data_IF_095832602157
#
_entry.id   IF_095832602157
#
_cell.length_a   1.000
_cell.length_b   1.000
_cell.length_c   1.000
_cell.angle_alpha   90.00
_cell.angle_beta   90.00
_cell.angle_gamma   90.00
#
_symmetry.space_group_name_H-M   'P 1'
#
loop_
_entity.id
_entity.type
_entity.pdbx_description
1 polymer ?
#
# COMPACT_ATOMS: atom_id res chain seq x y z
N UNK A 1 -71.17 -28.69 -54.98
CA UNK A 1 -69.91 -27.84 -55.12
C UNK A 1 -70.33 -26.11 -53.73
N UNK A 2 -71.10 -26.24 -53.13
CA UNK A 2 -71.14 -24.89 -52.00
C UNK A 2 -70.34 -25.22 -50.83
N UNK A 3 -70.19 -26.63 -50.44
CA UNK A 3 -69.24 -26.59 -49.25
C UNK A 3 -68.31 -26.81 -49.68
N UNK A 4 -67.30 -27.18 -50.48
CA UNK A 4 -66.16 -27.29 -50.88
C UNK A 4 -65.04 -25.49 -50.96
N UNK A 5 -65.88 -24.84 -51.36
CA UNK A 5 -65.58 -23.43 -51.67
C UNK A 5 -65.22 -23.03 -50.12
N UNK A 6 -66.06 -23.10 -49.40
CA UNK A 6 -66.24 -22.40 -47.86
C UNK A 6 -64.94 -23.72 -46.92
N UNK A 7 -64.82 -24.42 -47.10
CA UNK A 7 -63.40 -25.61 -47.01
C UNK A 7 -61.71 -24.40 -47.20
N UNK A 8 -62.05 -24.66 -48.66
CA UNK A 8 -61.05 -23.43 -49.21
C UNK A 8 -60.94 -22.06 -48.52
N UNK A 9 -61.97 -21.47 -48.24
CA UNK A 9 -62.11 -20.27 -48.20
C UNK A 9 -61.67 -20.59 -46.10
N UNK A 10 -62.17 -21.58 -45.51
CA UNK A 10 -61.17 -21.22 -44.46
C UNK A 10 -59.83 -21.53 -44.07
N UNK A 11 -59.17 -22.54 -44.97
CA UNK A 11 -58.02 -23.13 -45.03
C UNK A 11 -56.97 -21.74 -45.49
N UNK A 12 -58.16 -21.06 -46.63
CA UNK A 12 -56.83 -19.64 -47.09
C UNK A 12 -56.71 -18.71 -45.24
N UNK A 13 -57.54 -18.14 -44.62
CA UNK A 13 -58.11 -17.81 -44.05
C UNK A 13 -56.77 -17.64 -42.40
N UNK A 14 -56.81 -19.47 -42.15
CA UNK A 14 -56.38 -19.78 -41.00
C UNK A 14 -54.28 -19.78 -41.62
N UNK A 15 -54.44 -20.14 -43.03
CA UNK A 15 -53.03 -19.47 -43.40
C UNK A 15 -52.73 -18.14 -43.35
N UNK A 16 -53.79 -17.61 -43.88
CA UNK A 16 -52.87 -15.63 -42.76
C UNK A 16 -52.92 -15.08 -42.36
N UNK A 17 -53.89 -15.88 -41.27
CA UNK A 17 -53.54 -15.66 -39.70
C UNK A 17 -52.40 -16.48 -39.07
N UNK A 18 -51.85 -17.74 -39.39
CA UNK A 18 -50.57 -17.94 -39.23
C UNK A 18 -49.53 -17.46 -39.60
N UNK A 19 -49.73 -16.91 -41.11
CA UNK A 19 -48.40 -16.49 -41.13
C UNK A 19 -48.55 -14.81 -40.96
N UNK A 20 -49.78 -14.13 -40.65
CA UNK A 20 -49.36 -12.65 -39.93
C UNK A 20 -49.12 -13.17 -38.47
N UNK A 21 -49.73 -13.99 -37.99
CA UNK A 21 -49.17 -14.22 -36.46
C UNK A 21 -47.46 -14.37 -36.31
N UNK A 22 -47.48 -15.49 -37.49
CA UNK A 22 -45.45 -15.76 -37.53
C UNK A 22 -44.78 -14.51 -37.60
N UNK A 23 -45.92 -13.25 -38.85
CA UNK A 23 -44.60 -12.11 -39.26
C UNK A 23 -44.85 -11.23 -37.74
N UNK A 24 -45.56 -11.03 -37.21
CA UNK A 24 -45.70 -10.36 -35.96
C UNK A 24 -44.93 -11.09 -34.75
N UNK A 25 -44.86 -11.99 -34.62
CA UNK A 25 -43.84 -12.95 -33.64
C UNK A 25 -42.48 -12.98 -34.16
N UNK A 26 -42.04 -12.73 -34.99
CA UNK A 26 -40.93 -11.91 -35.79
C UNK A 26 -40.22 -11.38 -35.81
N UNK A 27 -41.20 -9.60 -35.91
CA UNK A 27 -41.02 -8.34 -35.04
C UNK A 27 -40.73 -8.56 -34.00
N UNK A 28 -41.29 -9.24 -32.99
CA UNK A 28 -41.52 -8.29 -31.79
C UNK A 28 -39.98 -9.28 -30.84
N UNK A 29 -39.36 -9.87 -31.73
CA UNK A 29 -37.89 -10.54 -31.18
C UNK A 29 -37.02 -9.43 -31.75
N UNK A 30 -37.30 -8.12 -32.25
CA UNK A 30 -35.71 -7.50 -33.23
C UNK A 30 -36.10 -5.96 -32.40
N UNK A 31 -37.54 -5.79 -31.50
CA UNK A 31 -37.55 -4.72 -30.81
C UNK A 31 -37.13 -4.66 -29.20
N UNK A 32 -36.46 -5.87 -28.99
CA UNK A 32 -35.46 -5.28 -27.71
C UNK A 32 -34.15 -5.45 -27.32
N UNK A 33 -33.74 -5.54 -28.32
CA UNK A 33 -31.91 -5.56 -28.45
C UNK A 33 -31.30 -4.24 -28.94
N UNK A 34 -30.86 -3.57 -27.48
CA UNK A 34 -29.74 -2.28 -28.29
C UNK A 34 -28.73 -2.68 -28.99
N UNK A 35 -28.23 -2.17 -29.98
CA UNK A 35 -26.59 -2.25 -30.59
C UNK A 35 -26.43 -1.39 -31.17
N UNK A 36 -24.90 -1.49 -29.71
CA UNK A 36 -23.87 -0.48 -30.19
C UNK A 36 -22.76 -1.15 -30.58
N UNK A 37 -21.62 0.10 -31.24
CA UNK A 37 -20.68 -0.01 -31.80
C UNK A 37 -19.13 -0.11 -31.21
N UNK A 38 -18.58 -0.39 -30.83
CA UNK A 38 -16.57 -0.29 -30.02
C UNK A 38 -16.01 -0.89 -30.35
N UNK A 39 -15.33 -0.82 -29.96
CA UNK A 39 -13.27 -1.42 -29.88
C UNK A 39 -13.15 -2.23 -28.42
N UNK A 40 -12.64 -3.36 -28.65
CA UNK A 40 -12.14 -3.68 -27.39
C UNK A 40 -10.91 -2.85 -27.07
N UNK A 41 -10.87 -2.89 -25.55
CA UNK A 41 -9.93 -1.32 -25.08
C UNK A 41 -9.31 -2.74 -23.72
N UNK A 42 -8.25 -2.56 -23.26
CA UNK A 42 -8.14 -2.95 -21.54
C UNK A 42 -6.97 -1.63 -20.95
N UNK A 43 -6.19 -1.91 -19.86
CA UNK A 43 -6.05 -1.23 -19.19
C UNK A 43 -4.20 -1.56 -19.51
N UNK A 44 -3.88 -0.94 -19.39
CA UNK A 44 -2.34 -0.23 -20.14
C UNK A 44 -1.29 0.08 -18.57
N UNK A 45 -0.55 -0.51 -18.42
CA UNK A 45 0.36 -0.09 -17.38
C UNK A 45 2.04 0.10 -18.12
N UNK A 46 2.28 1.33 -17.65
CA UNK A 46 4.07 1.62 -18.22
C UNK A 46 4.87 1.31 -16.94
N UNK A 47 6.27 0.70 -17.18
CA UNK A 47 7.18 -0.03 -16.32
C UNK A 47 8.35 1.10 -16.31
N UNK A 48 8.73 1.69 -14.96
CA UNK A 48 9.96 2.40 -15.34
C UNK A 48 10.37 1.84 -14.16
N UNK A 49 12.06 2.02 -14.29
CA UNK A 49 12.80 2.22 -13.35
C UNK A 49 12.74 3.00 -12.16
N UNK A 50 12.86 2.74 -11.06
CA UNK A 50 13.06 4.07 -9.59
C UNK A 50 14.40 4.36 -9.91
N UNK A 51 15.32 3.90 -10.24
CA UNK A 51 17.10 4.41 -10.33
C UNK A 51 17.38 4.99 -11.84
N UNK A 52 18.27 5.65 -12.37
CA UNK A 52 18.80 6.03 -12.77
C UNK A 52 20.29 5.46 -13.34
N UNK A 53 20.05 4.32 -13.67
CA UNK A 53 21.18 3.48 -14.32
C UNK A 53 21.21 2.49 -15.81
N UNK A 54 21.83 2.18 -16.20
CA UNK A 54 22.31 1.39 -17.27
C UNK A 54 21.55 0.11 -17.52
N UNK A 55 20.41 -0.51 -18.57
CA UNK A 55 19.55 -1.65 -18.46
C UNK A 55 20.79 -2.37 -18.55
N UNK A 56 20.93 -3.75 -17.78
CA UNK A 56 22.16 -5.07 -17.85
C UNK A 56 21.35 -6.30 -18.93
N UNK A 57 20.27 -6.15 -18.54
CA UNK A 57 19.33 -7.32 -19.69
C UNK A 57 17.78 -7.11 -19.20
N UNK A 58 17.28 -7.43 -20.57
CA UNK A 58 15.74 -7.40 -20.80
C UNK A 58 15.66 -9.07 -20.99
N UNK A 59 14.44 -9.84 -19.79
CA UNK A 59 14.24 -11.25 -19.92
C UNK A 59 12.85 -11.33 -20.37
N UNK A 60 12.20 -10.43 -21.23
CA UNK A 60 11.28 -10.43 -21.79
C UNK A 60 10.72 -10.17 -23.12
N UNK A 61 10.06 -10.84 -23.84
CA UNK A 61 9.46 -10.02 -25.36
C UNK A 61 8.33 -9.26 -25.62
N UNK A 62 8.33 -8.52 -26.65
CA UNK A 62 6.95 -8.00 -26.98
C UNK A 62 6.34 -9.55 -27.29
N UNK A 63 4.48 -9.53 -26.67
CA UNK A 63 4.17 -10.60 -27.03
C UNK A 63 4.02 -11.88 -25.94
N UNK A 64 5.01 -11.76 -24.77
CA UNK A 64 5.38 -12.46 -24.03
C UNK A 64 4.35 -12.36 -22.74
N UNK A 65 3.75 -13.35 -22.32
CA UNK A 65 2.88 -13.47 -21.28
C UNK A 65 3.59 -13.28 -19.78
N UNK A 66 3.41 -12.12 -18.58
CA UNK A 66 3.81 -12.16 -17.49
C UNK A 66 3.08 -12.24 -16.20
N UNK A 67 4.08 -12.60 -15.07
CA UNK A 67 2.85 -12.99 -13.95
C UNK A 67 3.06 -11.91 -12.90
N UNK A 68 2.49 -11.81 -12.22
CA UNK A 68 2.44 -10.58 -10.40
C UNK A 68 4.22 -11.24 -10.27
N UNK A 69 4.83 -10.44 -9.73
CA UNK A 69 6.20 -10.65 -9.34
C UNK A 69 7.45 -11.27 -9.70
N UNK A 70 6.99 -11.33 -11.39
CA UNK A 70 7.92 -12.32 -12.40
C UNK A 70 9.22 -11.06 -12.70
N UNK A 71 10.46 -10.98 -12.81
CA UNK A 71 11.85 -10.66 -13.05
C UNK A 71 11.13 -10.36 -14.57
N UNK A 72 11.22 -9.13 -15.05
CA UNK A 72 11.19 -8.26 -16.19
C UNK A 72 12.34 -7.54 -16.57
N UNK A 73 13.12 -6.84 -16.27
CA UNK A 73 14.52 -6.28 -17.01
C UNK A 73 15.57 -6.31 -15.45
N UNK A 74 16.87 -5.62 -15.54
CA UNK A 74 17.59 -5.74 -14.32
C UNK A 74 18.57 -4.55 -14.58
N UNK A 75 18.80 -3.43 -13.80
CA UNK A 75 19.84 -2.71 -14.16
C UNK A 75 21.49 -3.07 -13.78
N UNK A 76 22.42 -2.34 -14.41
CA UNK A 76 23.55 -2.71 -13.81
C UNK A 76 23.91 -2.41 -12.21
N UNK A 77 23.82 -3.24 -11.52
CA UNK A 77 24.53 -3.06 -10.43
C UNK A 77 25.58 -3.18 -9.79
N UNK A 78 26.72 -2.68 -10.99
CA UNK A 78 28.54 -2.82 -10.45
C UNK A 78 28.81 -1.36 -9.94
N UNK A 79 28.22 -1.04 -9.68
CA UNK A 79 28.24 0.91 -9.24
C UNK A 79 27.38 0.88 -8.14
N UNK A 80 26.49 0.28 -7.67
CA UNK A 80 25.74 0.28 -6.48
C UNK A 80 26.52 -0.84 -5.21
N UNK A 81 26.56 -2.08 -5.69
CA UNK A 81 27.27 -3.13 -4.75
C UNK A 81 28.83 -2.62 -4.35
N UNK A 82 29.14 -2.01 -4.25
CA UNK A 82 30.35 -1.74 -3.72
C UNK A 82 30.17 -0.46 -2.54
N UNK A 83 28.85 0.65 -3.49
CA UNK A 83 28.54 1.30 -2.63
C UNK A 83 27.83 0.97 -1.08
N UNK A 84 26.74 -0.02 -1.90
CA UNK A 84 26.59 -0.64 -0.36
C UNK A 84 27.58 -0.91 0.54
N UNK A 85 28.81 -2.09 0.31
CA UNK A 85 29.68 -2.53 1.28
C UNK A 85 30.61 -1.37 1.88
N UNK A 86 30.51 0.10 1.16
CA UNK A 86 31.22 0.81 1.66
C UNK A 86 30.10 1.05 3.09
N UNK A 87 29.20 1.53 2.63
CA UNK A 87 28.10 1.95 3.54
C UNK A 87 28.33 0.94 5.10
N UNK A 88 28.16 -0.18 4.46
CA UNK A 88 28.12 -1.61 5.62
C UNK A 88 29.40 -1.65 6.43
N UNK A 89 30.66 -0.74 5.75
CA UNK A 89 31.39 -0.99 6.59
C UNK A 89 31.75 -0.30 7.39
N UNK A 90 31.05 1.16 6.72
CA UNK A 90 30.95 2.94 7.96
C UNK A 90 30.10 2.46 8.49
N UNK A 91 28.81 1.39 8.90
CA UNK A 91 27.90 1.36 9.34
C UNK A 91 28.59 0.12 10.96
N UNK A 92 29.94 -0.71 10.04
CA UNK A 92 30.16 -1.76 11.41
C UNK A 92 31.17 -0.96 12.13
N UNK A 93 31.73 -0.13 11.45
CA UNK A 93 32.70 1.13 12.54
C UNK A 93 32.42 1.64 13.53
N UNK A 94 31.08 2.13 13.04
CA UNK A 94 30.17 3.38 14.29
C UNK A 94 30.07 2.52 15.15
N UNK A 95 29.42 1.01 14.93
CA UNK A 95 28.97 -0.03 16.05
C UNK A 95 30.06 -0.51 16.96
N UNK A 96 31.20 -0.89 16.11
CA UNK A 96 32.31 -0.79 17.24
C UNK A 96 32.46 0.48 18.24
N UNK A 97 32.36 1.57 17.59
CA UNK A 97 32.34 3.33 18.19
C UNK A 97 31.58 3.14 19.55
N UNK A 98 30.17 2.80 19.11
CA UNK A 98 29.08 2.79 20.09
C UNK A 98 29.69 2.04 21.22
N UNK A 99 29.90 0.36 20.97
CA UNK A 99 30.47 -0.93 21.73
C UNK A 99 31.38 -0.56 22.47
N UNK A 100 32.88 0.65 22.16
CA UNK A 100 33.59 0.41 23.20
C UNK A 100 33.05 2.19 23.97
N UNK A 101 32.90 3.01 23.62
CA UNK A 101 31.71 3.98 24.47
C UNK A 101 31.21 2.91 25.88
N UNK A 102 30.14 2.25 25.49
CA UNK A 102 29.00 1.24 26.13
C UNK A 102 30.22 0.36 26.84
N UNK A 103 31.50 0.05 26.44
CA UNK A 103 32.15 -0.59 27.59
C UNK A 103 32.70 0.34 28.20
N UNK A 104 32.90 1.01 28.57
CA UNK A 104 34.00 2.11 29.75
C UNK A 104 35.13 2.28 29.61
N UNK A 105 35.98 2.64 30.44
CA UNK A 105 37.08 2.65 30.82
C UNK A 105 37.72 0.75 30.63
N UNK A 106 38.78 0.56 30.58
CA UNK A 106 39.34 -0.73 30.15
C UNK A 106 39.40 -1.31 32.17
N UNK A 107 39.05 -2.60 32.26
CA UNK A 107 39.66 -3.06 33.60
C UNK A 107 40.98 -2.32 34.11
N UNK A 108 42.28 -2.60 33.08
CA UNK A 108 42.98 -2.16 33.57
C UNK A 108 43.57 -0.73 34.05
N UNK A 109 42.48 0.31 33.38
CA UNK A 109 42.72 1.75 33.47
C UNK A 109 42.01 2.18 35.34
N UNK A 110 41.17 1.28 35.45
CA UNK A 110 39.97 0.92 36.56
C UNK A 110 41.39 0.44 37.82
N UNK A 111 41.79 -0.83 37.44
CA UNK A 111 42.75 -1.26 38.46
C UNK A 111 43.86 -0.20 38.84
N UNK A 112 44.65 0.54 37.49
CA UNK A 112 45.52 1.50 37.60
C UNK A 112 45.06 2.62 39.08
N UNK A 113 43.62 3.52 38.15
CA UNK A 113 43.28 4.08 39.25
C UNK A 113 43.16 3.80 40.73
N UNK A 114 42.26 2.81 40.86
CA UNK A 114 42.51 2.19 42.52
C UNK A 114 43.73 1.74 43.29
N UNK A 115 44.67 1.39 42.42
CA UNK A 115 46.04 1.69 43.09
C UNK A 115 46.51 2.71 43.34
N UNK A 116 46.66 3.75 42.59
CA UNK A 116 46.76 5.50 43.24
C UNK A 116 45.92 5.76 43.94
N UNK A 117 44.57 5.74 44.58
CA UNK A 117 44.05 5.89 45.40
C UNK A 117 44.09 5.09 46.56
N UNK A 118 44.49 4.12 46.64
CA UNK A 118 45.46 2.93 47.77
C UNK A 118 46.71 3.85 48.48
N UNK A 119 47.53 4.55 47.27
CA UNK A 119 48.91 4.63 47.78
C UNK A 119 48.49 6.08 48.25
N UNK A 120 47.52 6.66 47.66
CA UNK A 120 47.31 8.12 48.17
C UNK A 120 46.46 8.46 49.48
N UNK A 121 45.82 7.24 49.39
CA UNK A 121 45.28 6.89 51.35
C UNK A 121 46.65 6.70 52.34
N UNK A 122 47.39 5.84 51.78
CA UNK A 122 48.62 5.30 52.67
C UNK A 122 49.61 6.76 52.97
N UNK A 123 49.66 7.50 51.90
CA UNK A 123 50.51 8.60 52.29
C UNK A 123 49.52 9.40 53.25
N UNK A 124 48.29 9.96 53.12
CA UNK A 124 47.31 10.75 53.88
C UNK A 124 46.90 10.06 55.58
N UNK A 125 47.37 8.96 55.45
CA UNK A 125 47.51 8.31 57.00
C UNK A 125 48.95 8.26 57.71
N UNK A 126 49.44 8.21 56.83
CA UNK A 126 51.21 8.96 57.63
C UNK A 126 51.39 10.27 57.98
N UNK A 127 50.98 10.95 57.28
CA UNK A 127 50.62 12.38 57.54
C UNK A 127 50.19 12.89 58.50
N UNK A 128 48.92 12.38 58.98
CA UNK A 128 48.00 12.38 59.76
C UNK A 128 48.73 11.61 61.05
N UNK A 129 49.00 10.51 60.99
CA UNK A 129 49.86 10.13 62.07
C UNK A 129 51.02 11.45 62.40
N UNK A 130 51.53 11.68 61.39
CA UNK A 130 53.15 12.51 62.11
C UNK A 130 52.59 13.65 62.56
N UNK A 131 51.23 14.26 61.91
CA UNK A 131 51.18 15.74 62.64
C UNK A 131 50.31 15.22 64.18
N UNK A 132 49.70 14.53 64.35
CA UNK A 132 48.77 13.83 65.33
C UNK A 132 49.99 13.61 66.81
N UNK A 133 51.39 13.44 66.37
CA UNK A 133 52.69 13.32 66.70
C UNK A 133 53.01 14.32 67.55
N UNK A 134 53.20 15.34 66.34
CA UNK A 134 54.19 16.27 66.73
C UNK A 134 52.83 17.14 67.31
N UNK A 135 51.46 17.53 67.36
CA UNK A 135 50.50 18.54 67.80
C UNK A 135 50.62 17.41 69.10
N UNK A 136 50.65 16.50 69.57
CA UNK A 136 50.70 15.67 71.34
C UNK A 136 52.20 16.07 72.05
N UNK A 137 53.69 16.12 71.16
CA UNK A 137 54.06 16.25 71.72
C UNK A 137 54.40 18.19 71.70
N UNK A 138 53.80 18.80 71.18
CA UNK A 138 53.43 20.53 71.38
C UNK A 138 53.11 20.55 72.62
N UNK A 139 51.54 19.41 72.63
CA UNK A 139 51.28 20.26 73.89
C UNK A 139 51.37 19.58 75.29
N UNK A 140 52.15 18.34 75.27
CA UNK A 140 52.49 17.98 76.50
C UNK A 140 53.85 18.65 76.90
N UNK A 141 54.81 19.27 75.87
CA UNK A 141 55.63 20.32 76.39
C UNK A 141 55.65 21.67 76.85
N UNK A 142 53.86 22.11 76.68
CA UNK A 142 53.66 23.19 76.65
C UNK A 142 54.09 24.01 75.92
N UNK A 143 54.31 23.72 74.28
CA UNK A 143 55.33 24.82 73.65
C UNK A 143 56.92 24.97 73.86
N UNK A 144 57.48 24.16 74.56
CA UNK A 144 59.05 24.43 75.13
C UNK A 144 59.55 23.43 73.94
N UNK A 145 59.33 21.77 73.69
CA UNK A 145 59.52 21.27 72.96
C UNK A 145 60.16 20.75 71.31
N UNK A 146 58.74 21.29 71.03
CA UNK A 146 57.96 21.56 69.35
C UNK A 146 57.82 23.06 69.39
N UNK A 147 58.61 23.71 67.82
CA UNK A 147 57.69 24.95 67.77
C UNK A 147 56.90 25.15 66.63
N UNK A 148 56.20 25.68 66.96
CA UNK A 148 54.77 26.09 66.35
C UNK A 148 54.73 25.82 64.85
N UNK A 149 55.84 26.16 64.24
CA UNK A 149 55.74 26.28 63.04
C UNK A 149 56.53 24.77 62.51
N UNK A 150 56.38 23.85 63.26
CA UNK A 150 56.78 22.48 62.95
C UNK A 150 55.07 21.93 62.99
N UNK A 151 54.28 22.29 63.68
CA UNK A 151 53.13 21.91 63.94
C UNK A 151 52.64 22.50 62.83
N UNK A 152 52.41 23.49 62.13
CA UNK A 152 52.22 24.14 61.32
C UNK A 152 52.37 23.19 59.30
N UNK A 153 53.78 23.25 59.90
CA UNK A 153 53.88 22.53 58.82
C UNK A 153 53.85 21.02 58.35
N UNK A 154 53.43 20.04 59.24
CA UNK A 154 52.97 19.04 59.89
C UNK A 154 51.06 18.74 59.10
N UNK A 155 51.07 19.73 59.41
CA UNK A 155 49.37 20.52 59.27
C UNK A 155 49.12 20.44 57.86
N UNK A 156 50.01 21.40 57.12
CA UNK A 156 50.08 21.76 55.69
C UNK A 156 50.40 20.61 54.82
N UNK A 157 51.16 19.44 55.54
CA UNK A 157 51.65 18.05 54.88
C UNK A 157 50.62 17.90 55.04
N UNK A 158 49.74 17.36 56.42
CA UNK A 158 48.60 16.32 56.65
C UNK A 158 47.36 16.91 55.19
N UNK A 159 47.21 18.62 55.15
CA UNK A 159 46.28 18.75 54.20
C UNK A 159 46.45 18.58 53.06
N UNK A 160 47.83 18.79 52.29
CA UNK A 160 47.93 18.62 50.87
C UNK A 160 47.97 16.68 50.23
N UNK A 161 47.82 16.06 51.56
CA UNK A 161 48.01 14.81 51.35
C UNK A 161 46.66 14.06 51.00
N UNK A 162 45.75 14.85 52.37
CA UNK A 162 44.53 14.56 51.72
C UNK A 162 43.58 15.33 50.99
N UNK A 163 44.41 16.00 49.96
CA UNK A 163 43.69 16.99 49.00
C UNK A 163 44.20 16.13 47.83
N UNK A 164 45.57 15.06 47.24
CA UNK A 164 46.22 14.58 46.86
C UNK A 164 45.56 13.05 46.96
N UNK A 165 44.55 12.86 47.95
CA UNK A 165 43.86 11.67 47.95
C UNK A 165 42.37 12.16 48.06
N UNK A 166 41.89 13.31 47.93
CA UNK A 166 40.41 13.27 47.24
C UNK A 166 40.57 13.25 45.71
N UNK A 167 41.97 13.66 45.19
CA UNK A 167 41.76 13.91 43.55
C UNK A 167 41.83 12.55 42.75
N UNK A 168 42.64 11.98 43.52
CA UNK A 168 42.67 10.46 42.86
C UNK A 168 41.18 9.34 43.66
N UNK A 169 40.39 9.98 44.33
CA UNK A 169 39.26 9.16 44.18
C UNK A 169 38.30 9.59 43.16
N UNK A 170 38.65 10.91 43.07
CA UNK A 170 37.51 11.82 42.24
C UNK A 170 37.82 10.95 40.45
N UNK A 171 39.40 10.84 40.26
CA UNK A 171 39.90 10.34 39.20
C UNK A 171 39.43 8.46 38.71
N UNK A 172 39.27 7.87 40.11
CA UNK A 172 38.84 6.81 40.30
C UNK A 172 37.42 6.37 39.86
N UNK A 173 36.59 7.29 40.42
CA UNK A 173 34.46 7.84 40.03
C UNK A 173 34.73 7.99 38.30
N UNK A 174 35.83 9.16 37.76
CA UNK A 174 35.29 9.06 36.62
C UNK A 174 35.91 8.03 36.02
N UNK A 175 36.55 7.01 36.27
CA UNK A 175 37.06 5.96 35.59
C UNK A 175 35.85 5.13 35.54
N UNK A 176 35.62 4.73 36.73
CA UNK A 176 34.07 3.92 36.65
C UNK A 176 32.80 4.14 36.33
N UNK A 177 33.16 5.47 36.22
CA UNK A 177 31.29 5.84 35.04
C UNK A 177 31.44 5.70 34.03
N UNK A 178 33.02 6.12 33.57
CA UNK A 178 33.18 5.80 32.21
C UNK A 178 32.25 7.21 31.15
N UNK A 179 32.22 6.86 30.12
CA UNK A 179 31.88 8.10 29.00
C UNK A 179 30.52 8.74 29.62
N UNK A 180 30.30 9.97 28.91
CA UNK A 180 29.21 10.18 29.29
C UNK A 180 27.98 9.96 28.68
N UNK A 181 26.60 10.19 29.07
CA UNK A 181 25.34 9.13 28.06
C UNK A 181 25.24 10.25 26.98
N UNK A 182 25.70 11.31 27.08
CA UNK A 182 25.33 11.83 25.83
C UNK A 182 26.12 11.77 24.90
N UNK A 183 27.48 11.40 24.82
CA UNK A 183 28.58 10.68 24.13
C UNK A 183 28.40 9.42 23.48
N UNK A 184 27.65 8.36 24.22
CA UNK A 184 27.11 7.28 23.86
C UNK A 184 25.89 7.20 23.06
N UNK A 185 25.03 8.54 23.40
CA UNK A 185 23.61 9.18 22.73
C UNK A 185 23.87 9.47 21.40
N UNK A 186 25.33 10.34 21.05
CA UNK A 186 25.33 11.14 19.81
C UNK A 186 26.41 9.70 18.92
N UNK A 187 26.94 8.98 19.75
CA UNK A 187 27.22 7.77 18.75
C UNK A 187 26.19 6.66 17.83
N UNK A 188 24.81 6.72 18.95
CA UNK A 188 24.03 5.69 18.83
C UNK A 188 23.37 6.54 17.73
N UNK A 189 23.34 7.80 17.76
CA UNK A 189 22.60 8.68 16.30
C UNK A 189 23.19 8.29 15.00
N UNK A 190 24.65 8.59 15.14
CA UNK A 190 25.65 8.62 13.93
C UNK A 190 25.53 6.44 13.64
N UNK A 191 25.30 6.19 14.08
CA UNK A 191 24.74 4.53 13.82
C UNK A 191 23.80 4.36 13.51
N UNK A 192 22.56 4.64 14.16
CA UNK A 192 21.38 4.90 13.19
C UNK A 192 21.44 5.46 12.12
N UNK A 193 22.19 6.92 11.72
CA UNK A 193 22.48 7.25 10.11
C UNK A 193 22.71 6.60 9.41
N UNK A 194 24.21 5.47 9.53
CA UNK A 194 24.85 4.98 8.76
C UNK A 194 23.99 3.87 8.59
N UNK A 195 23.08 3.46 9.34
CA UNK A 195 22.25 1.86 8.97
C UNK A 195 21.12 2.63 8.27
N UNK A 196 20.62 3.94 8.46
CA UNK A 196 19.17 4.00 7.49
C UNK A 196 19.89 4.73 5.68
N UNK A 197 21.21 4.68 5.59
CA UNK A 197 21.91 4.61 4.79
C UNK A 197 22.07 3.46 3.62
N UNK A 198 22.45 2.55 4.72
CA UNK A 198 22.86 1.31 4.14
C UNK A 198 21.45 0.20 3.53
N UNK A 199 20.23 0.75 4.67
CA UNK A 199 19.09 0.23 4.05
C UNK A 199 18.34 0.80 2.79
N UNK A 200 18.79 2.32 2.04
CA UNK A 200 18.22 3.27 1.24
C UNK A 200 19.16 2.45 0.24
N UNK A 201 20.68 2.24 0.01
CA UNK A 201 21.54 1.81 -0.96
C UNK A 201 21.01 0.02 -1.38
N UNK A 202 20.61 -0.76 -0.23
CA UNK A 202 20.11 -1.85 -0.43
C UNK A 202 18.16 -2.01 -1.08
N UNK A 203 17.73 -0.59 -0.95
CA UNK A 203 16.23 -0.69 -1.53
C UNK A 203 17.19 -0.41 -3.11
N UNK A 204 17.90 0.85 -3.41
CA UNK A 204 18.14 0.80 -4.63
C UNK A 204 18.87 -0.68 -4.94
N UNK A 205 19.15 -1.57 -4.93
CA UNK A 205 19.89 -2.90 -5.53
C UNK A 205 18.19 -3.33 -5.46
N UNK A 206 17.14 -3.39 -4.68
CA UNK A 206 15.91 -3.93 -4.89
C UNK A 206 15.41 -3.36 -6.19
N UNK A 207 15.45 -2.08 -6.43
CA UNK A 207 14.71 -1.02 -7.24
C UNK A 207 15.41 -1.50 -9.15
N UNK A 208 16.94 -2.62 -8.37
CA UNK A 208 17.41 -2.32 -9.83
C UNK A 208 16.76 -3.88 -10.64
N UNK A 209 16.10 -4.50 -9.55
CA UNK A 209 15.15 -5.43 -10.36
C UNK A 209 13.53 -4.77 -10.84
N UNK A 210 13.40 -4.91 -12.15
CA UNK A 210 12.11 -4.16 -12.45
C UNK A 210 10.87 -5.66 -12.47
N UNK A 211 10.33 -5.45 -11.82
CA UNK A 211 9.38 -7.19 -12.01
C UNK A 211 7.94 -6.33 -12.37
N UNK A 212 6.72 -7.18 -12.89
CA UNK A 212 5.73 -6.88 -13.42
C UNK A 212 4.95 -6.60 -12.01
N UNK A 213 4.00 -5.82 -11.94
CA UNK A 213 2.64 -5.65 -10.78
C UNK A 213 1.64 -6.51 -10.73
N UNK A 214 1.51 -6.71 -12.33
CA UNK A 214 0.43 -7.51 -12.48
C UNK A 214 0.57 -8.67 -13.34
N UNK A 215 -0.30 -9.46 -13.24
CA UNK A 215 -0.53 -10.64 -14.46
C UNK A 215 -0.73 -9.51 -15.86
N UNK A 216 0.24 -9.82 -17.34
CA UNK A 216 -0.21 -8.88 -18.29
C UNK A 216 0.58 -9.74 -19.42
N UNK A 217 0.32 -9.30 -20.54
CA UNK A 217 0.99 -9.90 -22.00
C UNK A 217 2.14 -8.34 -22.47
N UNK A 218 3.23 -8.44 -22.40
CA UNK A 218 4.20 -7.34 -22.99
C UNK A 218 3.86 -6.53 -24.01
N UNK A 219 2.98 -5.73 -24.15
CA UNK A 219 2.58 -4.65 -25.42
C UNK A 219 3.95 -4.04 -25.97
N UNK A 220 4.63 -3.26 -25.83
CA UNK A 220 5.89 -2.58 -26.37
C UNK A 220 6.91 -2.57 -25.19
N UNK A 221 8.13 -3.05 -25.77
CA UNK A 221 9.69 -2.58 -25.51
C UNK A 221 9.98 -1.66 -25.71
N UNK A 222 10.63 -0.39 -25.00
CA UNK A 222 10.49 0.85 -25.16
C UNK A 222 12.23 0.96 -24.84
N UNK A 223 12.80 0.13 -24.29
CA UNK A 223 14.09 0.65 -23.91
C UNK A 223 14.99 -0.45 -24.01
N UNK A 224 16.09 -0.75 -24.65
CA UNK A 224 16.86 -1.80 -25.07
C UNK A 224 18.23 -2.09 -23.82
N UNK A 225 18.28 -3.13 -23.91
CA UNK A 225 19.41 -3.63 -22.99
C UNK A 225 20.77 -2.42 -23.04
N UNK A 226 21.41 -1.82 -22.49
CA UNK A 226 22.67 -0.98 -22.73
C UNK A 226 22.05 0.14 -22.56
N UNK A 227 21.08 1.02 -22.88
CA UNK A 227 20.12 2.07 -22.70
C UNK A 227 20.28 2.33 -21.24
N UNK A 228 20.34 4.24 -21.22
CA UNK A 228 19.85 4.40 -19.51
C UNK A 228 18.76 4.66 -19.40
N UNK A 229 18.32 3.82 -18.33
CA UNK A 229 16.79 4.02 -17.82
C UNK A 229 16.81 5.19 -16.57
N UNK A 230 15.59 5.99 -16.86
CA UNK A 230 15.13 6.62 -15.87
C UNK A 230 13.76 6.56 -15.16
N UNK A 231 13.17 7.10 -13.82
CA UNK A 231 11.71 7.09 -13.67
C UNK A 231 10.89 7.70 -14.83
N UNK A 232 11.25 8.51 -15.48
CA UNK A 232 10.55 9.11 -16.45
C UNK A 232 10.26 8.68 -17.78
N UNK A 233 11.60 7.67 -18.14
CA UNK A 233 11.00 6.78 -19.25
C UNK A 233 10.94 5.57 -18.99
N UNK A 234 9.69 4.98 -19.41
CA UNK A 234 8.86 3.28 -19.32
C UNK A 234 9.80 2.46 -20.26
N UNK A 235 10.15 1.51 -19.61
CA UNK A 235 11.20 0.32 -20.00
C UNK A 235 10.21 -0.53 -20.95
N UNK A 236 8.77 -0.76 -20.18
CA UNK A 236 7.63 -1.74 -20.69
C UNK A 236 6.13 -0.95 -21.08
N UNK A 237 5.35 -1.26 -21.95
CA UNK A 237 4.42 -1.31 -22.17
C UNK A 237 3.49 -2.33 -21.70
N UNK A 238 2.40 -2.75 -20.42
CA UNK A 238 2.17 -3.92 -20.06
C UNK A 238 0.72 -3.59 -20.29
N UNK A 239 -0.25 -4.80 -21.44
CA UNK A 239 -1.51 -4.58 -21.05
C UNK A 239 -2.28 -5.71 -20.23
N UNK A 240 -3.01 -5.43 -19.58
CA UNK A 240 -3.55 -6.25 -18.61
C UNK A 240 -4.73 -7.03 -18.88
N UNK A 241 -4.60 -8.71 -18.97
CA UNK A 241 -5.84 -8.95 -20.10
C UNK A 241 -6.94 -9.43 -19.18
N UNK A 242 -7.31 -8.99 -17.61
CA UNK A 242 -8.36 -9.19 -17.94
C UNK A 242 -8.49 -8.26 -16.28
N UNK A 243 -9.59 -7.69 -16.01
CA UNK A 243 -10.70 -7.81 -17.12
C UNK A 243 -10.29 -6.88 -18.41
N UNK A 244 -11.24 -6.93 -19.60
CA UNK A 244 -11.01 -6.51 -21.17
C UNK A 244 -12.09 -5.77 -20.92
N UNK A 245 -12.81 -5.03 -21.81
CA UNK A 245 -14.05 -4.47 -22.20
C UNK A 245 -13.65 -4.01 -23.28
N UNK A 246 -15.38 -3.41 -23.83
CA UNK A 246 -15.84 -2.91 -24.90
C UNK A 246 -15.72 -1.22 -24.56
N UNK A 247 -15.07 -0.58 -25.17
CA UNK A 247 -15.34 1.02 -25.29
C UNK A 247 -16.25 1.01 -26.34
N UNK A 248 -17.64 1.42 -26.06
CA UNK A 248 -18.98 1.62 -26.84
C UNK A 248 -19.63 3.14 -27.22
N UNK A 249 -19.87 3.28 -27.58
CA UNK A 249 -20.62 4.64 -27.91
C UNK A 249 -22.40 4.33 -27.84
N UNK A 250 -22.73 5.04 -26.89
CA UNK A 250 -24.68 5.04 -26.92
C UNK A 250 -25.07 6.37 -27.19
N UNK A 251 -26.37 7.01 -27.83
CA UNK A 251 -26.46 7.77 -28.13
C UNK A 251 -27.42 8.66 -27.06
N UNK A 252 -27.57 9.80 -26.48
CA UNK A 252 -28.28 10.42 -25.30
C UNK A 252 -29.73 9.62 -25.30
N UNK A 253 -30.32 9.90 -26.57
CA UNK A 253 -31.82 9.04 -26.17
C UNK A 253 -32.02 7.64 -26.14
N UNK A 254 -30.49 6.83 -26.06
CA UNK A 254 -30.54 5.54 -25.86
C UNK A 254 -30.48 5.65 -24.19
N UNK A 255 -29.45 6.07 -24.00
CA UNK A 255 -28.61 6.69 -22.16
C UNK A 255 -29.60 6.09 -21.27
N UNK A 256 -30.84 6.41 -21.76
CA UNK A 256 -32.37 6.04 -20.41
C UNK A 256 -33.00 4.62 -20.40
N UNK A 257 -31.90 3.80 -21.43
CA UNK A 257 -32.30 2.33 -21.52
C UNK A 257 -31.35 1.49 -21.07
N UNK A 258 -29.98 1.74 -20.81
CA UNK A 258 -29.37 1.46 -20.43
C UNK A 258 -28.51 1.72 -18.55
N UNK A 259 -28.17 0.47 -17.84
CA UNK A 259 -27.76 0.74 -16.38
C UNK A 259 -26.47 -0.11 -16.05
N UNK A 260 -25.89 0.41 -15.58
CA UNK A 260 -24.73 -0.50 -14.48
C UNK A 260 -25.17 -2.21 -13.98
N UNK A 261 -24.13 -2.72 -14.34
CA UNK A 261 -24.52 -4.06 -13.96
C UNK A 261 -25.71 -4.50 -15.35
N UNK A 262 -25.93 -3.69 -15.78
CA UNK A 262 -27.24 -4.76 -17.34
C UNK A 262 -26.24 -5.98 -18.04
N UNK A 263 -26.98 -7.01 -18.18
CA UNK A 263 -26.36 -7.82 -19.02
C UNK A 263 -25.97 -7.95 -20.46
N UNK A 264 -24.60 -8.00 -20.77
CA UNK A 264 -24.58 -8.10 -22.68
C UNK A 264 -23.95 -9.30 -22.90
N UNK A 265 -24.13 -9.00 -24.21
CA UNK A 265 -23.38 -10.09 -25.16
C UNK A 265 -22.46 -9.57 -26.27
N UNK A 266 -21.34 -9.58 -26.59
CA UNK A 266 -20.11 -9.03 -27.52
C UNK A 266 -19.95 -10.06 -28.35
N UNK A 267 -20.07 -9.42 -29.64
CA UNK A 267 -19.59 -10.13 -30.84
C UNK A 267 -18.58 -9.05 -31.59
N UNK A 268 -17.14 -10.22 -32.19
CA UNK A 268 -16.32 -9.50 -32.68
C UNK A 268 -16.08 -10.25 -33.57
N UNK A 269 -16.09 -9.66 -35.32
CA UNK A 269 -16.02 -10.34 -36.65
C UNK A 269 -15.10 -11.40 -36.89
N UNK A 270 -14.29 -11.83 -35.92
CA UNK A 270 -13.37 -12.41 -35.82
C UNK A 270 -13.84 -13.99 -35.43
N UNK A 271 -14.85 -13.76 -34.89
CA UNK A 271 -15.54 -14.82 -34.05
C UNK A 271 -16.95 -14.94 -34.40
N UNK A 272 -17.34 -14.98 -36.02
CA UNK A 272 -19.25 -14.43 -36.00
C UNK A 272 -19.93 -15.52 -35.35
N UNK A 273 -19.91 -16.68 -35.22
CA UNK A 273 -20.42 -17.00 -34.61
C UNK A 273 -20.86 -17.41 -33.08
N UNK A 274 -19.90 -16.42 -31.93
CA UNK A 274 -19.73 -17.06 -30.79
C UNK A 274 -20.22 -15.58 -30.85
N UNK A 275 -21.13 -15.19 -29.29
CA UNK A 275 -21.21 -13.93 -28.14
C UNK A 275 -20.40 -14.81 -26.99
N UNK A 276 -19.71 -13.25 -26.74
CA UNK A 276 -18.68 -13.15 -25.16
C UNK A 276 -19.76 -12.40 -24.35
N UNK A 277 -20.11 -13.23 -23.38
CA UNK A 277 -21.17 -12.79 -22.09
C UNK A 277 -20.20 -11.86 -21.41
N UNK A 278 -20.87 -10.13 -20.74
CA UNK A 278 -20.33 -9.20 -20.77
C UNK A 278 -21.26 -8.73 -19.76
N UNK A 279 -21.35 -7.41 -18.82
CA UNK A 279 -22.26 -6.70 -18.19
C UNK A 279 -21.41 -5.29 -18.29
N UNK A 280 -22.65 -3.84 -18.45
CA UNK A 280 -22.41 -3.19 -18.48
C UNK A 280 -21.41 -2.54 -17.20
N UNK A 281 -20.37 -1.88 -17.13
CA UNK A 281 -19.32 -1.47 -16.22
C UNK A 281 -19.07 -0.65 -16.05
N UNK A 282 -19.36 0.56 -17.12
CA UNK A 282 -18.97 2.12 -16.73
C UNK A 282 -20.02 2.65 -17.53
N UNK A 283 -20.58 3.95 -16.84
CA UNK A 283 -21.16 5.00 -17.84
C UNK A 283 -20.65 5.97 -18.03
N UNK A 284 -20.15 7.00 -18.37
CA UNK A 284 -19.28 8.33 -18.61
C UNK A 284 -20.54 9.22 -18.34
N UNK A 285 -20.31 9.85 -17.36
CA UNK A 285 -21.12 11.53 -17.03
C UNK A 285 -20.91 12.71 -17.18
N UNK A 286 -19.97 12.08 -18.69
CA UNK A 286 -19.67 13.25 -19.31
C UNK A 286 -19.88 12.75 -21.29
N UNK A 287 -20.72 13.83 -21.68
CA UNK A 287 -20.64 13.56 -23.45
C UNK A 287 -19.53 13.97 -23.84
N UNK A 288 -19.52 12.94 -24.84
CA UNK A 288 -18.20 13.26 -25.96
C UNK A 288 -19.03 13.75 -27.35
N UNK A 289 -17.73 14.35 -27.87
CA UNK A 289 -18.11 14.39 -29.59
C UNK A 289 -18.19 13.46 -30.56
N UNK A 290 -18.98 12.69 -31.07
CA UNK A 290 -18.33 11.42 -32.26
C UNK A 290 -16.75 11.96 -32.77
N UNK A 291 -15.78 10.94 -32.16
CA UNK A 291 -14.22 11.36 -32.47
C UNK A 291 -13.96 11.09 -34.34
N UNK A 292 -15.01 11.47 -34.89
CA UNK A 292 -14.77 11.54 -36.61
C UNK A 292 -14.99 12.86 -37.30
N UNK A 293 -13.73 13.29 -37.67
CA UNK A 293 -13.51 14.88 -38.83
C UNK A 293 -14.26 14.04 -39.90
N UNK A 294 -15.59 14.58 -40.00
CA UNK A 294 -17.12 13.76 -40.95
C UNK A 294 -17.33 15.49 -41.17
N UNK A 295 -17.47 16.33 -41.94
CA UNK A 295 -17.77 17.79 -42.12
C UNK A 295 -18.98 17.51 -42.41
N UNK A 296 -20.39 17.08 -42.21
CA UNK A 296 -21.48 17.32 -42.60
C UNK A 296 -22.26 17.74 -41.69
N UNK A 297 -23.19 18.65 -41.60
CA UNK A 297 -23.73 19.71 -40.65
C UNK A 297 -24.53 18.56 -39.97
N UNK A 298 -25.00 17.58 -40.45
CA UNK A 298 -26.11 16.32 -39.65
C UNK A 298 -25.34 15.64 -38.46
N UNK A 299 -23.80 14.88 -38.69
CA UNK A 299 -22.93 14.81 -37.58
C UNK A 299 -22.21 15.42 -36.75
N UNK A 300 -22.58 16.71 -36.61
CA UNK A 300 -22.12 17.57 -35.38
C UNK A 300 -22.67 17.79 -34.21
N UNK A 301 -24.09 17.31 -34.19
CA UNK A 301 -24.65 16.93 -32.93
C UNK A 301 -25.29 16.21 -32.45
N UNK A 302 -24.58 14.68 -32.29
CA UNK A 302 -25.15 13.74 -31.91
C UNK A 302 -24.01 13.74 -30.51
N UNK A 303 -24.64 13.81 -29.61
CA UNK A 303 -24.01 13.72 -28.68
C UNK A 303 -23.84 12.38 -28.09
N UNK A 304 -22.20 11.77 -28.05
CA UNK A 304 -22.79 10.50 -27.69
C UNK A 304 -21.39 9.69 -26.16
N UNK A 305 -22.14 9.09 -25.62
CA UNK A 305 -21.54 8.76 -23.68
C UNK A 305 -20.76 7.39 -24.01
N UNK A 306 -20.00 7.57 -24.01
CA UNK A 306 -18.89 6.48 -23.39
C UNK A 306 -18.86 5.16 -22.50
N UNK A 307 -19.59 3.99 -22.81
CA UNK A 307 -20.16 2.88 -22.11
C UNK A 307 -19.13 1.87 -22.41
N UNK A 308 -18.65 1.48 -21.07
CA UNK A 308 -17.35 0.17 -21.12
C UNK A 308 -17.99 -1.22 -20.41
N UNK A 309 -18.35 -1.92 -21.60
CA UNK A 309 -18.63 -3.24 -21.31
C UNK A 309 -17.50 -4.04 -20.91
N UNK A 310 -17.63 -4.40 -19.79
CA UNK A 310 -16.74 -5.94 -19.28
C UNK A 310 -17.11 -7.25 -19.90
N UNK A 311 -15.93 -7.90 -20.41
CA UNK A 311 -16.21 -8.78 -21.04
C UNK A 311 -15.72 -9.69 -20.37
N UNK A 312 -16.09 -11.61 -20.43
CA UNK A 312 -15.31 -12.17 -19.55
C UNK A 312 -14.45 -12.91 -21.34
N UNK A 313 -13.35 -13.23 -21.11
CA UNK A 313 -12.48 -14.15 -22.05
C UNK A 313 -11.70 -14.45 -21.22
N UNK A 314 -11.58 -16.02 -20.77
CA UNK A 314 -11.04 -16.31 -20.16
C UNK A 314 -10.39 -17.16 -21.08
N UNK A 315 -10.31 -17.55 -22.25
CA UNK A 315 -9.59 -18.56 -23.57
C UNK A 315 -8.42 -16.71 -24.02
N UNK A 316 -8.35 -15.61 -23.57
CA UNK A 316 -7.55 -14.48 -24.23
C UNK A 316 -7.85 -14.43 -25.57
N UNK A 317 -8.90 -14.45 -26.34
CA UNK A 317 -8.78 -14.36 -27.35
C UNK A 317 -9.30 -13.12 -27.79
N UNK A 318 -9.97 -12.44 -27.28
CA UNK A 318 -10.13 -10.95 -27.65
C UNK A 318 -8.65 -9.87 -28.13
N UNK A 319 -8.30 -9.43 -28.70
CA UNK A 319 -7.07 -8.42 -28.75
C UNK A 319 -7.65 -7.03 -29.18
N UNK A 320 -6.48 -6.26 -28.36
CA UNK A 320 -7.00 -4.96 -28.18
C UNK A 320 -6.74 -4.12 -29.37
N UNK A 321 -8.15 -3.38 -29.54
CA UNK A 321 -8.68 -2.26 -30.91
C UNK A 321 -9.16 -3.32 -31.75
N UNK A 322 -10.19 -4.75 -31.92
CA UNK A 322 -10.82 -5.33 -32.40
C UNK A 322 -12.38 -4.59 -32.30
N UNK A 323 -12.63 -4.32 -33.43
CA UNK A 323 -14.05 -3.94 -33.69
C UNK A 323 -15.16 -4.74 -32.91
N UNK A 324 -16.18 -4.56 -32.66
CA UNK A 324 -16.84 -5.16 -31.50
C UNK A 324 -18.13 -5.00 -31.70
N UNK A 325 -19.75 -5.61 -31.71
CA UNK A 325 -20.96 -5.34 -32.01
C UNK A 325 -21.13 -5.75 -30.36
N UNK A 326 -22.21 -5.17 -29.11
CA UNK A 326 -22.65 -5.08 -28.38
C UNK A 326 -24.07 -4.92 -28.06
N UNK A 327 -24.80 -6.41 -27.83
CA UNK A 327 -25.79 -6.48 -27.64
C UNK A 327 -26.10 -5.98 -25.87
N UNK A 328 -26.84 -5.12 -25.80
CA UNK A 328 -27.73 -4.65 -24.47
C UNK A 328 -29.07 -5.64 -24.63
N UNK A 329 -29.48 -6.12 -23.67
CA UNK A 329 -30.84 -6.98 -23.37
C UNK A 329 -31.93 -5.77 -22.56
N UNK A 330 -32.59 -5.11 -23.10
CA UNK A 330 -33.43 -4.03 -22.63
C UNK A 330 -35.04 -4.81 -21.98
N UNK A 331 -35.48 -5.70 -22.86
CA UNK A 331 -36.43 -6.26 -22.12
C UNK A 331 -36.96 -7.40 -20.67
N UNK A 332 -35.19 -7.84 -20.14
CA UNK A 332 -35.23 -8.42 -19.28
C UNK A 332 -35.58 -7.94 -17.63
N UNK A 333 -35.38 -6.55 -17.80
CA UNK A 333 -35.22 -5.53 -16.26
C UNK A 333 -37.10 -4.84 -16.60
N UNK A 334 -37.93 -4.64 -17.23
CA UNK A 334 -39.33 -4.65 -17.06
C UNK A 334 -39.79 -5.16 -16.72
N UNK A 335 -39.52 -6.74 -16.47
CA UNK A 335 -40.12 -7.73 -16.07
C UNK A 335 -39.83 -8.08 -14.45
N UNK A 336 -38.42 -7.56 -14.28
CA UNK A 336 -38.47 -7.38 -12.92
C UNK A 336 -38.16 -6.13 -11.88
N UNK A 337 -38.54 -5.28 -12.75
CA UNK A 337 -39.48 -3.94 -11.77
C UNK A 337 -40.95 -4.12 -11.84
N UNK A 338 -41.15 -4.90 -12.78
CA UNK A 338 -42.94 -5.02 -12.84
C UNK A 338 -43.49 -6.08 -11.92
N UNK A 339 -42.30 -7.16 -11.71
CA UNK A 339 -42.51 -8.33 -10.03
C UNK A 339 -41.90 -7.68 -8.96
N UNK A 340 -40.98 -6.55 -8.94
CA UNK A 340 -41.37 -5.74 -7.59
C UNK A 340 -41.86 -4.76 -7.27
N UNK A 341 -42.92 -4.33 -8.27
CA UNK A 341 -43.62 -3.47 -8.16
C UNK A 341 -45.11 -4.17 -7.47
N UNK A 342 -45.25 -5.69 -8.32
CA UNK A 342 -46.20 -6.35 -7.85
C UNK A 342 -46.11 -6.76 -6.23
N UNK A 343 -44.78 -6.92 -6.40
CA UNK A 343 -44.38 -7.57 -4.59
C UNK A 343 -44.53 -6.64 -3.70
N UNK A 344 -44.47 -5.55 -4.14
CA UNK A 344 -44.56 -4.38 -2.90
C UNK A 344 -46.32 -3.62 -2.69
N UNK A 345 -47.16 -3.97 -3.82
CA UNK A 345 -48.50 -3.97 -3.73
C UNK A 345 -48.80 -5.44 -3.18
N UNK A 346 -48.50 -6.05 -3.26
CA UNK A 346 -48.88 -7.41 -2.24
C UNK A 346 -48.90 -7.03 -1.40
N UNK A 347 -47.47 -6.39 -0.64
CA UNK A 347 -47.21 -6.66 0.97
C UNK A 347 -47.91 -5.20 1.46
N UNK A 348 -48.18 -4.34 0.77
CA UNK A 348 -49.23 -3.20 1.15
C UNK A 348 -50.42 -3.90 1.34
N UNK A 349 -51.36 -4.21 0.59
CA UNK A 349 -52.72 -5.30 0.79
C UNK A 349 -52.94 -5.76 1.94
N UNK A 350 -51.69 -6.69 2.50
CA UNK A 350 -51.78 -7.69 3.75
C UNK A 350 -51.30 -6.77 4.86
N UNK A 351 -50.28 -5.57 4.91
CA UNK A 351 -50.38 -4.75 6.23
C UNK A 351 -51.40 -4.17 6.59
N UNK A 352 -52.74 -3.91 5.84
CA UNK A 352 -54.21 -3.25 6.02
C UNK A 352 -54.61 -3.91 7.23
N UNK A 353 -54.95 -4.92 6.71
CA UNK A 353 -55.86 -6.50 7.63
C UNK A 353 -55.50 -6.82 9.28
N UNK A 354 -54.13 -5.95 9.35
CA UNK A 354 -53.78 -6.39 11.10
C UNK A 354 -52.97 -4.68 12.21
N UNK A 355 -54.32 -3.82 11.97
CA UNK A 355 -53.68 -3.20 13.30
C UNK A 355 -55.14 -3.04 13.72
N UNK A 356 -55.19 -3.64 14.68
CA UNK A 356 -56.52 -3.59 15.66
C UNK A 356 -55.16 -2.77 17.00
N UNK A 357 -56.06 -1.85 17.38
CA UNK A 357 -55.72 -1.18 18.53
C UNK A 357 -55.26 -2.09 19.74
N UNK A 358 -54.24 -2.69 20.34
CA UNK A 358 -54.22 -4.00 21.58
C UNK A 358 -53.27 -3.88 21.97
N UNK A 359 -51.61 -3.75 21.78
CA UNK A 359 -50.32 -4.30 22.76
C UNK A 359 -49.30 -3.42 22.31
N UNK A 360 -49.54 -2.21 22.63
CA UNK A 360 -48.62 -0.94 22.62
C UNK A 360 -48.09 -0.71 24.22
N UNK A 361 -48.14 -1.64 25.18
CA UNK A 361 -47.37 -1.53 27.00
C UNK A 361 -46.08 -2.90 26.85
N UNK A 362 -46.39 -3.86 26.03
CA UNK A 362 -45.33 -4.94 26.81
C UNK A 362 -43.67 -4.81 25.82
N UNK A 363 -43.73 -3.98 24.81
CA UNK A 363 -42.38 -3.62 23.93
C UNK A 363 -41.60 -2.97 24.81
N UNK A 364 -42.01 -1.79 24.99
CA UNK A 364 -40.92 -1.03 25.97
C UNK A 364 -40.48 -1.26 27.32
N UNK A 365 -40.65 -2.96 28.59
CA UNK A 365 -39.99 -3.05 29.41
C UNK A 365 -38.66 -3.82 28.55
N UNK A 366 -38.64 -4.53 27.55
CA UNK A 366 -37.87 -5.22 27.21
C UNK A 366 -36.39 -4.78 26.81
N UNK A 367 -36.37 -3.31 26.06
CA UNK A 367 -35.46 -2.36 25.85
C UNK A 367 -34.56 -2.23 26.66
N UNK A 368 -35.22 -1.73 28.13
CA UNK A 368 -34.44 -0.69 29.20
C UNK A 368 -33.73 -2.01 29.98
N UNK A 369 -33.82 -2.96 29.71
CA UNK A 369 -33.22 -4.28 30.76
C UNK A 369 -31.69 -4.74 30.48
N UNK A 370 -32.09 -4.37 29.16
CA UNK A 370 -30.69 -4.64 27.55
C UNK A 370 -29.58 -3.83 27.21
N UNK A 371 -30.04 -2.62 28.36
CA UNK A 371 -28.91 -1.25 28.53
C UNK A 371 -28.14 -1.25 29.67
N UNK A 372 -28.60 -2.06 31.03
CA UNK A 372 -27.96 -1.96 31.91
C UNK A 372 -26.59 -3.15 31.87
N UNK A 373 -26.68 -3.44 30.87
CA UNK A 373 -25.68 -5.03 30.96
C UNK A 373 -24.91 -5.08 30.20
N UNK A 374 -24.86 -3.82 29.26
CA UNK A 374 -24.12 -2.85 28.31
C UNK A 374 -22.85 -2.05 29.02
N UNK A 375 -22.74 -1.35 29.92
CA UNK A 375 -22.46 -0.33 31.06
C UNK A 375 -21.44 -0.96 32.15
N UNK A 376 -21.50 -1.80 32.58
CA UNK A 376 -20.88 -2.89 33.86
C UNK A 376 -19.18 -3.84 33.46
N UNK A 377 -18.53 -3.38 32.34
CA UNK A 377 -17.88 -4.26 32.19
C UNK A 377 -16.42 -3.76 31.84
N UNK A 378 -16.04 -2.52 31.91
CA UNK A 378 -15.13 -1.33 31.17
C UNK A 378 -14.64 -0.91 32.18
N UNK A 379 -14.39 -1.05 33.55
CA UNK A 379 -13.40 -0.41 34.63
C UNK A 379 -12.51 -1.15 35.67
N UNK A 380 -11.81 -2.24 34.72
CA UNK A 380 -10.88 -2.74 35.37
C UNK A 380 -9.85 -3.52 34.85
N UNK A 381 -9.26 -2.27 34.24
CA UNK A 381 -7.83 -2.76 33.40
C UNK A 381 -6.95 -1.78 33.55
N UNK A 382 -6.46 -0.99 34.24
CA UNK A 382 -5.90 0.34 34.22
C UNK A 382 -4.89 0.28 36.03
N UNK A 383 -4.22 -0.34 36.64
CA UNK A 383 -2.89 -0.60 36.86
C UNK A 383 -1.99 -0.88 36.89
#
# INVERSE_FOLDING_TARGET
MKRTVWVVALVVVVGLVAGLAWWLNRRDSAAGELVVYGNVDLRQVQLSFNNSERIAAVLVQEGDRVRQGQLVARLDTRRLEPQVTQAEAQAAAQRQVVQRLRSGSRPEEIAQARANVESAKADAVNARQQYERIKSAAEMSAGRAVRQQDVDSANAALQVAEAKLAVNQRALELAVIGPRKEDIAEAEARLRANEAQVALLRQQLVDAQLLAPVDAVVRTRILEPGEMASPQKPVFSLAITDPKWVRAYVSESDLGKIHEGMAAAVAVDSFPKRRFDGWVGFISPVAEFTPKSVQTEELRTSLVYEVRVFVKDPSDELRLGMPATVYLNTDKEESRQGDKERGRQGDEEIGTRQNRPGDKETIRQRDTERRKDADGGNKEKSR
#
